data_IF_833172635096
#
_entry.id   IF_833172635096
#
_cell.length_a   1.000
_cell.length_b   1.000
_cell.length_c   1.000
_cell.angle_alpha   90.00
_cell.angle_beta   90.00
_cell.angle_gamma   90.00
#
_symmetry.space_group_name_H-M   'P 1'
#
loop_
_entity.id
_entity.type
_entity.pdbx_description
1 polymer ?
#
# COMPACT_ATOMS: atom_id res chain seq x y z
N UNK A 1 17.11 6.03 -11.43
CA UNK A 1 16.38 4.38 -11.99
C UNK A 1 15.53 3.96 -10.42
N UNK A 2 14.44 3.86 -10.58
CA UNK A 2 13.66 3.39 -9.50
C UNK A 2 14.05 1.56 -9.76
N UNK A 3 14.56 0.93 -8.97
CA UNK A 3 14.33 -0.43 -9.48
C UNK A 3 12.53 -0.94 -9.21
N UNK A 4 12.65 -1.89 -9.96
CA UNK A 4 10.89 -2.18 -9.89
C UNK A 4 11.30 -3.34 -9.13
N UNK A 5 11.08 -3.76 -8.05
CA UNK A 5 10.31 -4.78 -6.90
C UNK A 5 10.33 -5.37 -7.36
N UNK A 6 11.42 -6.67 -7.84
CA UNK A 6 10.77 -7.76 -8.69
C UNK A 6 9.91 -8.53 -7.68
N UNK A 7 8.73 -9.11 -8.35
CA UNK A 7 8.02 -9.54 -7.44
C UNK A 7 8.95 -11.40 -7.10
N UNK A 8 9.18 -11.90 -5.71
CA UNK A 8 10.14 -13.34 -5.45
C UNK A 8 9.35 -14.44 -5.14
N UNK A 9 8.02 -14.36 -5.58
CA UNK A 9 7.09 -15.18 -5.44
C UNK A 9 7.14 -16.36 -6.11
N UNK A 10 7.21 -17.77 -5.45
CA UNK A 10 7.18 -19.11 -6.51
C UNK A 10 6.13 -19.15 -7.10
N UNK A 11 4.73 -18.80 -7.04
CA UNK A 11 3.32 -18.96 -7.31
C UNK A 11 3.07 -17.48 -8.83
N UNK A 12 4.33 -17.20 -9.34
CA UNK A 12 3.81 -16.09 -10.07
C UNK A 12 3.09 -16.25 -11.22
N UNK A 13 2.29 -15.06 -11.33
CA UNK A 13 0.80 -14.41 -12.13
C UNK A 13 0.79 -13.15 -11.85
N UNK A 14 0.10 -12.83 -13.44
CA UNK A 14 0.20 -11.24 -13.21
C UNK A 14 -0.48 -10.30 -12.67
N UNK A 15 -1.62 -11.54 -12.12
CA UNK A 15 -2.44 -11.12 -10.97
C UNK A 15 -1.47 -10.08 -9.55
N UNK A 16 -1.15 -11.20 -9.32
CA UNK A 16 -0.46 -11.33 -7.97
C UNK A 16 1.12 -10.27 -8.01
N UNK A 17 1.77 -10.01 -9.18
CA UNK A 17 2.51 -9.10 -9.45
C UNK A 17 1.89 -7.79 -9.37
N UNK A 18 0.93 -7.33 -9.77
CA UNK A 18 -0.11 -6.20 -9.59
C UNK A 18 -0.51 -5.77 -8.14
N UNK A 19 -1.24 -6.98 -7.68
CA UNK A 19 -1.54 -7.15 -6.63
C UNK A 19 -0.07 -6.64 -5.30
N UNK A 20 1.11 -7.27 -5.65
CA UNK A 20 2.10 -7.23 -4.69
C UNK A 20 2.83 -5.46 -4.62
N UNK A 21 2.51 -4.80 -6.22
CA UNK A 21 2.77 -3.68 -7.04
C UNK A 21 1.78 -2.62 -5.40
N UNK A 22 0.38 -3.06 -5.74
CA UNK A 22 -0.22 -2.28 -4.62
C UNK A 22 -0.14 -2.74 -3.54
N UNK A 23 -0.09 -3.58 -3.28
CA UNK A 23 1.12 -3.60 -1.16
C UNK A 23 2.40 -2.78 -1.37
N UNK A 24 2.78 -2.86 -2.17
CA UNK A 24 4.27 -1.63 -1.70
C UNK A 24 3.66 -0.32 -2.01
N UNK A 25 3.15 -0.32 -3.27
CA UNK A 25 2.61 1.33 -2.85
C UNK A 25 1.64 1.61 -1.62
N UNK A 26 0.50 0.97 -1.14
CA UNK A 26 0.06 0.45 0.28
C UNK A 26 1.31 1.10 1.59
N UNK A 27 2.18 0.59 1.38
CA UNK A 27 3.29 0.72 2.72
C UNK A 27 4.28 1.85 2.32
N UNK A 28 4.38 2.56 1.29
CA UNK A 28 5.13 3.63 0.83
C UNK A 28 4.02 4.75 1.48
N UNK A 29 2.63 4.97 1.52
CA UNK A 29 1.78 5.93 1.55
C UNK A 29 1.56 5.73 2.97
N UNK A 30 1.56 4.58 3.61
CA UNK A 30 1.47 4.61 5.30
C UNK A 30 2.70 4.99 6.01
N UNK A 31 3.87 4.99 5.13
CA UNK A 31 5.23 5.59 5.73
C UNK A 31 5.09 6.84 5.75
N UNK A 32 4.40 7.51 4.66
CA UNK A 32 4.43 9.11 4.31
C UNK A 32 3.76 9.87 5.10
N UNK A 33 2.69 9.21 5.48
CA UNK A 33 1.19 9.27 6.00
C UNK A 33 2.14 9.44 7.64
N UNK A 34 3.02 8.25 8.47
CA UNK A 34 3.17 8.53 9.56
C UNK A 34 4.21 9.60 9.57
N UNK A 35 5.00 9.82 8.66
CA UNK A 35 6.40 10.62 8.61
C UNK A 35 5.36 12.38 8.74
N UNK A 36 4.70 12.80 8.31
CA UNK A 36 4.08 13.64 8.25
C UNK A 36 2.76 13.91 9.30
N UNK A 37 2.57 12.77 10.25
CA UNK A 37 1.74 13.22 11.53
C UNK A 37 3.14 13.44 12.87
N UNK A 38 4.46 12.46 12.30
CA UNK A 38 5.79 12.75 13.20
C UNK A 38 6.17 13.97 13.31
N UNK A 39 5.73 14.54 12.37
CA UNK A 39 6.25 16.34 11.86
C UNK A 39 5.28 17.22 12.06
N UNK A 40 3.95 16.67 12.71
CA UNK A 40 3.20 17.68 13.05
C UNK A 40 2.39 18.37 12.19
N UNK A 41 2.60 17.96 10.62
CA UNK A 41 1.74 18.12 9.67
C UNK A 41 0.57 18.18 9.73
N UNK A 42 -0.09 16.44 10.41
CA UNK A 42 -1.48 16.13 10.35
C UNK A 42 -1.74 15.75 11.47
N UNK A 43 -2.45 15.79 12.09
CA UNK A 43 -3.23 15.00 13.66
C UNK A 43 -3.11 13.80 13.11
N UNK A 44 -3.51 13.05 14.49
CA UNK A 44 -3.70 11.51 14.55
C UNK A 44 -4.35 10.79 13.83
N UNK A 45 -5.85 11.84 14.15
CA UNK A 45 -7.36 11.50 13.33
C UNK A 45 -6.89 11.27 11.83
N UNK A 46 -6.82 12.16 11.52
CA UNK A 46 -6.26 12.53 9.98
C UNK A 46 -5.65 11.18 9.53
N UNK A 47 -4.11 11.20 10.05
CA UNK A 47 -3.54 10.25 9.50
C UNK A 47 -4.34 8.62 9.34
N UNK A 48 -4.87 8.47 11.04
CA UNK A 48 -5.51 7.57 10.87
C UNK A 48 -6.60 7.00 9.29
N UNK A 49 -7.44 8.20 9.46
CA UNK A 49 -8.12 8.44 8.38
C UNK A 49 -8.02 8.21 7.03
N UNK A 50 -7.01 8.38 6.78
CA UNK A 50 -6.20 8.33 5.53
C UNK A 50 -6.00 6.58 5.41
N UNK A 51 -5.31 6.05 6.19
CA UNK A 51 -4.67 5.06 6.39
C UNK A 51 -5.56 3.94 6.50
N UNK A 52 -7.12 4.29 7.07
CA UNK A 52 -7.72 3.15 6.88
C UNK A 52 -8.74 3.08 5.79
N UNK A 53 -8.84 4.29 4.55
CA UNK A 53 -9.47 4.00 3.47
C UNK A 53 -8.48 3.93 2.12
N UNK A 54 -6.97 3.76 2.67
CA UNK A 54 -5.95 2.88 1.86
C UNK A 54 -5.88 1.61 2.16
N UNK A 55 -6.67 1.26 3.54
CA UNK A 55 -6.67 -0.33 3.67
C UNK A 55 -7.89 -1.04 2.96
N UNK A 56 -8.76 0.03 3.24
CA UNK A 56 -10.10 -0.77 2.10
C UNK A 56 -9.96 -0.60 0.85
N UNK A 57 -9.21 0.15 -0.06
CA UNK A 57 -8.38 -0.18 -0.99
C UNK A 57 -8.03 -1.19 -1.24
N UNK A 58 -6.81 -1.32 -0.98
CA UNK A 58 -5.88 -2.43 -0.82
C UNK A 58 -7.07 -3.64 -0.77
N UNK A 59 -7.89 -3.85 0.57
CA UNK A 59 -8.59 -5.15 0.27
C UNK A 59 -9.26 -5.29 -0.81
N UNK A 60 -10.22 -4.53 -1.29
CA UNK A 60 -10.36 -4.38 -2.54
C UNK A 60 -9.72 -5.03 -4.08
N UNK A 61 -8.63 -4.44 -3.41
CA UNK A 61 -8.08 -4.75 -5.61
C UNK A 61 -7.18 -6.12 -4.80
N UNK A 62 -7.04 -6.34 -3.29
CA UNK A 62 -7.13 -7.61 -3.46
C UNK A 62 -8.12 -9.44 -3.44
N UNK A 63 -8.92 -8.74 -3.64
CA UNK A 63 -10.63 -9.38 -3.71
C UNK A 63 -10.58 -9.42 -4.90
N UNK A 64 -10.63 -8.00 -5.54
CA UNK A 64 -10.31 -7.89 -7.88
C UNK A 64 -9.52 -8.62 -8.15
N UNK A 65 -8.29 -9.19 -7.73
CA UNK A 65 -7.04 -9.50 -8.41
C UNK A 65 -6.99 -11.09 -7.92
N UNK A 66 -7.10 -11.55 -6.66
CA UNK A 66 -6.90 -12.65 -5.79
C UNK A 66 -8.03 -13.73 -5.44
N UNK A 67 -9.14 -12.57 -5.45
CA UNK A 67 -10.32 -13.66 -5.35
C UNK A 67 -11.37 -14.42 -5.88
#
# INVERSE_FOLDING_TARGET
MAAFSSYQGLDWTPKRLVFHQNLEAFADKVLLLVALQGSGKINQEQAFGCIHDLWKELKRSKRDLLG
#
